data_IF_091821380107
#
_entry.id   IF_091821380107
#
_cell.length_a   1.000
_cell.length_b   1.000
_cell.length_c   1.000
_cell.angle_alpha   90.00
_cell.angle_beta   90.00
_cell.angle_gamma   90.00
#
_symmetry.space_group_name_H-M   'P 1'
#
loop_
_entity.id
_entity.type
_entity.pdbx_description
1 polymer ?
#
# COMPACT_ATOMS: atom_id res chain seq x y z
N UNK A 1 14.99 21.14 2.84
CA UNK A 1 14.17 22.06 2.07
C UNK A 1 12.76 20.98 1.43
N UNK A 2 12.01 21.24 1.95
CA UNK A 2 10.62 20.53 1.71
C UNK A 2 10.05 20.73 0.02
N UNK A 3 9.87 19.70 -0.01
CA UNK A 3 9.29 20.23 -1.60
C UNK A 3 7.75 20.83 -1.73
N UNK A 4 8.64 22.03 -2.16
CA UNK A 4 7.26 23.64 -2.42
C UNK A 4 5.86 22.93 -3.50
N UNK A 5 6.04 21.79 -3.98
CA UNK A 5 4.81 22.42 -4.72
C UNK A 5 3.67 21.70 -4.41
N UNK A 6 3.69 20.74 -3.02
CA UNK A 6 2.20 20.50 -1.68
C UNK A 6 2.40 21.36 -0.67
N UNK A 7 3.29 22.47 -0.72
CA UNK A 7 3.37 23.23 0.60
C UNK A 7 2.35 24.15 0.95
N UNK A 8 1.34 23.79 2.18
CA UNK A 8 0.22 24.94 1.84
C UNK A 8 0.92 26.25 2.35
N UNK A 9 -0.16 27.44 2.57
CA UNK A 9 -0.16 28.52 2.08
C UNK A 9 0.96 29.18 3.57
N UNK A 10 1.03 28.81 4.95
CA UNK A 10 1.26 29.29 5.66
C UNK A 10 2.46 28.19 6.07
N UNK A 11 3.37 27.22 5.44
CA UNK A 11 4.75 27.27 5.29
C UNK A 11 5.13 28.02 4.09
N UNK A 12 4.88 28.93 3.17
CA UNK A 12 5.80 29.53 2.63
C UNK A 12 6.06 30.66 3.87
N UNK A 13 4.93 31.23 4.49
CA UNK A 13 5.25 32.20 5.62
C UNK A 13 6.05 31.56 6.96
N UNK A 14 6.83 30.70 6.64
CA UNK A 14 7.97 29.93 7.89
C UNK A 14 6.65 29.15 8.85
N UNK A 15 6.27 28.44 8.68
CA UNK A 15 5.14 27.88 9.95
C UNK A 15 5.73 26.49 9.25
N UNK A 16 6.38 25.92 10.63
CA UNK A 16 6.26 24.15 10.99
C UNK A 16 5.16 23.46 10.50
N UNK A 17 5.29 22.49 9.37
CA UNK A 17 4.38 21.53 9.16
C UNK A 17 3.64 21.06 10.20
N UNK A 18 2.18 20.86 10.14
CA UNK A 18 1.00 20.42 11.15
C UNK A 18 0.26 19.53 10.31
N UNK A 19 -0.98 18.89 10.80
CA UNK A 19 -2.12 18.45 10.63
C UNK A 19 -3.31 18.94 9.74
N UNK A 20 -2.92 20.38 9.88
CA UNK A 20 -3.84 21.25 8.54
C UNK A 20 -2.99 21.49 7.55
N UNK A 21 -1.74 21.42 7.24
CA UNK A 21 -0.57 21.65 6.63
C UNK A 21 -0.81 20.28 5.37
N UNK A 22 -0.74 19.13 6.10
CA UNK A 22 -1.24 18.03 5.68
C UNK A 22 -2.21 17.52 4.77
N UNK A 23 -3.53 18.18 5.64
CA UNK A 23 -5.01 18.30 4.79
C UNK A 23 -4.83 18.87 3.45
N UNK A 24 -4.19 20.44 3.70
CA UNK A 24 -3.94 21.15 2.23
C UNK A 24 -3.50 20.37 1.50
N UNK A 25 -2.47 19.41 1.37
CA UNK A 25 -1.73 18.79 0.87
C UNK A 25 -1.95 17.46 0.05
N UNK A 26 -3.04 17.28 0.43
CA UNK A 26 -3.79 15.91 0.34
C UNK A 26 -5.08 16.41 -0.28
N UNK A 27 -5.59 17.41 -0.43
CA UNK A 27 -7.01 18.22 -1.41
C UNK A 27 -6.75 18.60 -2.30
N UNK A 28 -4.65 19.17 -2.72
CA UNK A 28 -4.03 19.50 -3.77
C UNK A 28 -4.32 18.41 -4.27
N UNK A 29 -3.64 17.10 -3.93
CA UNK A 29 -3.53 16.10 -4.53
C UNK A 29 -4.73 15.34 -5.01
N UNK A 30 -6.01 15.17 -4.53
CA UNK A 30 -7.08 14.86 -4.45
C UNK A 30 -7.95 15.64 -5.80
N UNK A 31 -7.50 17.45 -5.56
CA UNK A 31 -7.99 17.51 -7.10
C UNK A 31 -7.44 17.62 -8.21
N UNK A 32 -5.80 17.27 -8.35
CA UNK A 32 -4.81 16.67 -9.29
C UNK A 32 -5.37 15.74 -10.02
N UNK A 33 -5.81 14.54 -9.08
CA UNK A 33 -6.33 13.04 -9.64
C UNK A 33 -7.53 13.28 -9.96
N UNK A 34 -8.48 13.94 -9.45
CA UNK A 34 -9.88 14.07 -10.11
C UNK A 34 -9.75 15.03 -11.49
N UNK A 35 -9.02 15.68 -11.66
CA UNK A 35 -8.76 16.56 -13.06
C UNK A 35 -7.93 16.00 -14.06
N UNK A 36 -6.91 14.89 -13.32
CA UNK A 36 -5.75 14.72 -14.19
C UNK A 36 -4.82 15.41 -15.07
N UNK A 37 -4.76 17.06 -14.38
CA UNK A 37 -3.36 17.86 -14.39
C UNK A 37 -2.97 18.10 -13.60
N UNK A 38 -1.47 18.88 -13.36
CA UNK A 38 -0.97 19.47 -12.59
C UNK A 38 -1.84 20.92 -11.82
N UNK A 39 -2.08 20.94 -10.75
CA UNK A 39 -2.77 22.44 -10.01
C UNK A 39 -1.42 23.31 -9.69
N UNK A 40 -1.70 24.74 -10.17
CA UNK A 40 -0.58 25.57 -9.55
C UNK A 40 -0.94 25.61 -8.36
N UNK A 41 0.70 25.40 -6.78
CA UNK A 41 0.84 25.19 -5.95
C UNK A 41 0.22 26.64 -5.25
N UNK A 42 0.99 27.49 -5.81
CA UNK A 42 0.64 29.47 -5.95
C UNK A 42 -0.66 29.44 -6.63
N UNK A 43 -1.57 29.66 -5.67
CA UNK A 43 -2.89 30.46 -6.33
C UNK A 43 -3.95 29.52 -6.39
N UNK A 44 -3.65 28.47 -6.27
CA UNK A 44 -4.59 27.60 -5.36
C UNK A 44 -5.55 27.70 -4.64
N UNK A 45 -7.11 28.19 -4.93
CA UNK A 45 -8.60 28.45 -4.34
C UNK A 45 -9.36 27.17 -4.31
N UNK A 46 -10.35 27.46 -2.94
CA UNK A 46 -11.54 26.61 -2.82
C UNK A 46 -12.16 27.00 -3.77
N UNK A 47 -12.41 28.06 -4.52
CA UNK A 47 -13.18 28.41 -5.77
C UNK A 47 -12.97 27.85 -7.14
N UNK A 48 -11.32 27.67 -7.15
CA UNK A 48 -10.64 27.19 -8.49
C UNK A 48 -11.09 25.55 -8.17
N UNK A 49 -11.03 25.04 -6.96
CA UNK A 49 -11.26 23.54 -7.38
C UNK A 49 -12.93 23.47 -7.03
N UNK A 50 -13.78 24.16 -6.66
CA UNK A 50 -15.08 23.83 -7.08
C UNK A 50 -14.79 23.90 -8.67
N UNK A 51 -14.54 24.92 -9.35
CA UNK A 51 -14.96 25.33 -10.97
C UNK A 51 -14.50 24.30 -11.42
N UNK A 52 -12.94 23.48 -11.18
CA UNK A 52 -12.20 22.83 -11.64
C UNK A 52 -12.61 20.94 -11.44
N UNK A 53 -13.45 21.02 -10.08
CA UNK A 53 -14.16 19.72 -9.86
C UNK A 53 -15.49 19.21 -10.54
N UNK A 54 -15.63 20.47 -11.54
CA UNK A 54 -17.52 20.21 -12.37
C UNK A 54 -17.81 18.76 -12.22
N UNK A 55 -19.40 18.60 -11.55
CA UNK A 55 -19.63 17.39 -11.46
C UNK A 55 -18.82 16.30 -10.83
N UNK A 56 -17.83 16.42 -10.07
CA UNK A 56 -16.82 15.42 -9.01
C UNK A 56 -17.75 15.12 -7.97
N UNK A 57 -17.10 14.31 -7.44
CA UNK A 57 -18.04 13.69 -5.90
C UNK A 57 -17.57 14.65 -5.21
N UNK A 58 -16.39 14.46 -5.33
CA UNK A 58 -15.23 15.14 -4.28
C UNK A 58 -14.96 16.74 -3.84
N UNK A 59 -15.72 17.58 -5.08
CA UNK A 59 -15.92 18.56 -4.91
C UNK A 59 -15.43 19.49 -3.89
N UNK A 60 -17.03 19.18 -3.50
CA UNK A 60 -17.36 20.23 -1.93
C UNK A 60 -16.04 19.44 -0.55
N UNK A 61 -15.72 18.28 -0.38
CA UNK A 61 -14.90 18.16 0.68
C UNK A 61 -13.57 18.35 0.09
N UNK A 62 -13.02 18.52 -1.26
CA UNK A 62 -12.02 18.56 -1.66
C UNK A 62 -11.21 20.15 -1.75
N UNK A 63 -12.35 21.36 -1.87
CA UNK A 63 -12.24 22.51 -1.87
C UNK A 63 -12.31 23.10 -0.75
N UNK A 64 -12.72 22.31 0.30
CA UNK A 64 -12.33 22.92 2.20
C UNK A 64 -11.50 22.29 2.89
N UNK A 65 -10.66 21.33 2.22
CA UNK A 65 -9.47 20.82 2.50
C UNK A 65 -8.06 21.63 1.88
N UNK A 66 -8.40 22.84 0.68
CA UNK A 66 -7.39 23.20 0.40
C UNK A 66 -7.40 25.12 0.88
N UNK A 67 -8.56 25.46 1.84
CA UNK A 67 -8.71 26.41 2.26
C UNK A 67 -7.15 27.38 2.42
N UNK A 68 -7.57 28.66 2.45
CA UNK A 68 -6.32 29.65 3.06
C UNK A 68 -5.90 29.48 4.04
N UNK A 69 -6.95 29.48 5.00
CA UNK A 69 -7.16 29.65 6.72
C UNK A 69 -6.95 28.23 7.11
N UNK A 70 -6.20 28.51 7.50
CA UNK A 70 -5.43 26.38 8.78
C UNK A 70 -7.06 26.31 9.31
N UNK A 71 -7.38 27.04 10.07
CA UNK A 71 -8.42 26.81 10.93
C UNK A 71 -9.46 26.49 10.68
N UNK A 72 -10.09 26.76 9.31
CA UNK A 72 -11.20 26.78 8.56
C UNK A 72 -11.32 25.30 7.39
N UNK A 73 -9.81 24.63 7.21
CA UNK A 73 -10.24 23.76 6.27
C UNK A 73 -10.67 22.27 7.38
N UNK A 74 -11.26 21.49 6.42
CA UNK A 74 -11.69 20.47 6.68
C UNK A 74 -10.26 19.66 7.70
N UNK A 75 -10.94 18.75 9.11
CA UNK A 75 -10.43 17.73 9.70
C UNK A 75 -10.17 16.36 8.38
N UNK A 76 -9.06 15.49 9.26
CA UNK A 76 -8.73 14.51 7.77
C UNK A 76 -9.99 13.63 8.47
N UNK A 77 -10.87 13.50 9.93
CA UNK A 77 -11.88 12.61 9.89
C UNK A 77 -12.98 13.36 9.43
N UNK A 78 -13.39 14.22 9.27
CA UNK A 78 -14.50 14.93 8.33
C UNK A 78 -14.04 14.42 6.85
N UNK A 79 -13.04 14.93 6.65
CA UNK A 79 -12.83 13.91 4.71
C UNK A 79 -13.21 12.77 4.69
N UNK A 80 -12.71 11.86 5.64
CA UNK A 80 -12.77 10.28 5.85
C UNK A 80 -14.72 9.98 5.60
N UNK A 81 -15.27 10.63 7.00
CA UNK A 81 -16.45 10.91 6.67
C UNK A 81 -17.20 11.10 5.63
N UNK A 82 -17.17 11.75 4.81
CA UNK A 82 -17.93 12.06 3.73
C UNK A 82 -17.69 11.50 2.38
N UNK A 83 -16.37 10.86 2.17
CA UNK A 83 -15.70 10.31 1.48
C UNK A 83 -16.75 9.14 1.49
N UNK A 84 -17.19 8.15 2.35
CA UNK A 84 -17.57 7.06 2.61
C UNK A 84 -18.99 7.31 2.66
N UNK A 85 -19.73 8.71 2.75
CA UNK A 85 -20.85 8.49 2.72
C UNK A 85 -21.56 8.89 1.04
N UNK A 86 -20.35 9.35 0.18
CA UNK A 86 -20.22 9.64 -1.13
C UNK A 86 -20.05 8.07 -1.95
N UNK A 87 -19.29 7.33 -1.10
CA UNK A 87 -19.44 6.15 -1.55
C UNK A 87 -20.53 5.11 -1.49
N UNK A 88 -20.86 5.32 -0.52
CA UNK A 88 -22.51 4.78 0.27
C UNK A 88 -23.09 4.69 -0.67
N UNK A 89 -23.58 5.92 -1.56
CA UNK A 89 -24.79 6.01 -1.84
C UNK A 89 -24.62 5.16 -3.44
N UNK A 90 -23.80 4.83 -4.17
CA UNK A 90 -23.15 4.45 -5.49
C UNK A 90 -23.39 2.95 -5.11
N UNK A 91 -23.72 2.09 -4.51
CA UNK A 91 -23.89 0.18 -4.68
C UNK A 91 -24.91 -0.11 -4.53
N UNK A 92 -25.80 -0.64 -5.01
CA UNK A 92 -26.98 -2.06 -5.00
C UNK A 92 -26.99 -2.23 -6.43
N UNK A 93 -25.94 -3.67 -6.25
CA UNK A 93 -26.26 -4.98 -7.06
C UNK A 93 -25.40 -6.25 -7.28
N UNK A 94 -25.46 -7.25 -6.75
CA UNK A 94 -25.32 -8.57 -7.25
C UNK A 94 -24.26 -9.40 -6.95
N UNK A 95 -23.46 -9.91 -6.11
CA UNK A 95 -22.78 -11.47 -6.06
C UNK A 95 -23.69 -12.65 -6.25
N UNK A 96 -22.95 -13.56 -7.18
CA UNK A 96 -23.41 -15.07 -6.91
C UNK A 96 -22.03 -15.58 -7.18
N UNK A 97 -21.78 -16.85 -6.54
CA UNK A 97 -20.42 -17.55 -6.20
C UNK A 97 -20.78 -19.31 -7.17
N UNK A 98 -19.06 -19.19 -7.28
CA UNK A 98 -19.02 -20.52 -7.35
C UNK A 98 -17.56 -21.04 -7.42
N UNK A 99 -17.52 -21.58 -6.44
CA UNK A 99 -16.14 -22.72 -5.97
C UNK A 99 -15.76 -24.14 -6.49
N UNK A 100 -14.39 -23.76 -6.91
CA UNK A 100 -13.92 -24.96 -7.73
C UNK A 100 -12.69 -25.61 -6.88
N UNK A 101 -13.29 -26.95 -6.36
CA UNK A 101 -12.20 -27.55 -5.82
C UNK A 101 -10.56 -27.83 -6.90
N UNK A 102 -9.67 -27.68 -6.37
CA UNK A 102 -8.28 -27.95 -7.12
C UNK A 102 -7.24 -28.40 -6.09
N UNK A 103 -6.59 -29.66 -6.55
CA UNK A 103 -5.56 -30.68 -5.55
C UNK A 103 -4.39 -29.70 -5.06
N UNK A 104 -3.49 -30.67 -4.51
CA UNK A 104 -2.34 -30.04 -3.71
C UNK A 104 -1.55 -30.09 -5.34
N UNK A 105 -0.87 -28.48 -5.30
CA UNK A 105 -0.01 -28.34 -6.56
C UNK A 105 1.18 -28.33 -5.33
N UNK A 106 2.94 -29.00 -6.28
CA UNK A 106 3.64 -28.46 -5.39
C UNK A 106 4.82 -27.03 -6.19
N UNK A 107 3.95 -26.55 -7.07
CA UNK A 107 4.39 -25.29 -7.70
C UNK A 107 4.65 -24.16 -7.02
N UNK A 108 6.47 -23.93 -6.99
CA UNK A 108 6.85 -22.38 -6.86
C UNK A 108 5.78 -21.62 -7.25
N UNK A 109 4.98 -20.27 -6.02
CA UNK A 109 4.46 -19.51 -6.30
C UNK A 109 5.38 -17.96 -6.13
N UNK A 110 6.37 -18.14 -5.90
CA UNK A 110 7.61 -17.17 -5.72
C UNK A 110 8.86 -17.53 -5.49
N UNK A 111 9.99 -17.17 -6.20
CA UNK A 111 11.26 -16.93 -5.83
C UNK A 111 11.42 -15.69 -5.45
N UNK A 112 11.79 -15.44 -4.44
CA UNK A 112 12.93 -13.87 -3.72
C UNK A 112 13.85 -14.13 -3.04
N UNK A 113 14.56 -13.12 -2.94
CA UNK A 113 16.19 -12.69 -1.94
C UNK A 113 15.89 -14.34 -0.70
N UNK A 114 14.81 -14.39 0.02
CA UNK A 114 14.65 -15.10 1.20
C UNK A 114 14.32 -16.04 1.06
N UNK A 115 14.18 -16.76 -0.41
CA UNK A 115 13.75 -18.24 -0.52
C UNK A 115 12.61 -18.52 -1.25
N UNK A 116 11.91 -19.37 -1.58
CA UNK A 116 11.06 -19.87 -2.48
C UNK A 116 9.90 -20.41 -1.43
N UNK A 117 8.77 -19.66 -1.98
CA UNK A 117 7.26 -20.31 -1.42
C UNK A 117 6.25 -21.09 -2.19
N UNK A 118 6.12 -21.94 -1.50
CA UNK A 118 4.77 -23.01 -2.42
C UNK A 118 3.74 -22.90 -1.95
N UNK A 119 2.83 -23.19 -2.65
CA UNK A 119 1.06 -23.54 -2.10
C UNK A 119 1.45 -24.73 -1.41
N UNK A 120 0.89 -25.06 -0.02
CA UNK A 120 1.05 -26.21 0.48
C UNK A 120 0.20 -26.54 1.65
N UNK A 121 -0.78 -27.73 2.02
CA UNK A 121 -1.48 -28.06 2.98
C UNK A 121 -0.33 -27.73 4.44
N UNK A 122 -0.78 -27.49 5.36
CA UNK A 122 -0.38 -27.32 6.39
C UNK A 122 -1.55 -27.13 8.12
N UNK A 123 -1.88 -28.34 8.33
CA UNK A 123 -2.60 -28.65 9.42
C UNK A 123 -3.95 -28.58 8.74
N UNK A 124 -4.16 -29.33 7.51
CA UNK A 124 -5.08 -29.49 6.87
C UNK A 124 -5.82 -27.93 5.89
N UNK A 125 -4.94 -26.76 6.21
CA UNK A 125 -5.39 -25.56 5.71
C UNK A 125 -4.57 -25.36 4.43
N UNK A 126 -4.60 -24.52 3.52
CA UNK A 126 -3.58 -23.97 2.85
C UNK A 126 -2.91 -23.25 2.91
N UNK A 127 -1.34 -23.27 2.91
CA UNK A 127 -0.80 -21.95 3.46
C UNK A 127 0.40 -21.67 2.31
N UNK A 128 1.13 -20.62 2.35
CA UNK A 128 2.14 -19.79 1.78
C UNK A 128 3.08 -20.46 2.73
N UNK A 129 4.07 -21.52 1.98
CA UNK A 129 5.33 -21.86 2.67
C UNK A 129 6.51 -21.63 2.30
N UNK A 130 6.64 -20.54 2.89
CA UNK A 130 8.13 -19.88 2.67
C UNK A 130 9.30 -20.89 3.33
N UNK A 131 10.07 -21.68 2.22
CA UNK A 131 11.48 -22.53 2.46
C UNK A 131 12.97 -21.70 2.70
N UNK A 132 13.33 -21.40 3.24
CA UNK A 132 14.56 -20.58 3.30
C UNK A 132 15.70 -21.56 3.87
N UNK A 133 16.70 -21.34 3.39
CA UNK A 133 18.45 -22.50 3.66
C UNK A 133 18.63 -21.99 4.49
N UNK A 134 18.89 -23.41 5.57
CA UNK A 134 19.45 -23.28 6.92
C UNK A 134 20.87 -21.86 7.46
N UNK A 135 21.58 -22.00 5.91
CA UNK A 135 22.87 -21.24 6.12
C UNK A 135 22.80 -19.94 5.58
N UNK A 136 21.03 -19.20 5.27
CA UNK A 136 21.10 -18.17 4.64
C UNK A 136 20.53 -17.27 6.20
N UNK A 137 19.79 -18.27 6.54
CA UNK A 137 19.08 -17.60 7.79
C UNK A 137 19.15 -18.29 9.52
N UNK A 138 19.99 -18.12 10.32
CA UNK A 138 20.55 -18.63 11.70
C UNK A 138 18.71 -18.44 12.41
N UNK A 139 18.61 -19.62 13.32
CA UNK A 139 17.64 -19.49 14.21
C UNK A 139 17.10 -18.29 15.03
N UNK A 140 18.36 -17.71 15.59
CA UNK A 140 18.23 -16.18 16.23
C UNK A 140 17.91 -15.37 15.39
N UNK A 141 18.05 -15.05 14.11
CA UNK A 141 17.26 -14.37 13.04
C UNK A 141 16.03 -14.69 12.54
N UNK A 142 15.82 -15.88 12.32
CA UNK A 142 14.08 -16.19 12.17
C UNK A 142 13.34 -16.21 13.48
N UNK A 143 13.58 -16.40 14.50
CA UNK A 143 13.11 -16.17 15.66
C UNK A 143 12.76 -14.51 16.14
N UNK A 144 13.67 -13.85 15.66
CA UNK A 144 13.47 -12.29 15.75
C UNK A 144 12.20 -11.95 14.72
N UNK A 145 12.20 -12.81 13.32
CA UNK A 145 11.73 -12.50 12.35
C UNK A 145 10.06 -12.67 12.38
N UNK A 146 9.51 -13.99 13.04
CA UNK A 146 8.95 -14.71 13.42
C UNK A 146 8.04 -13.20 15.06
N UNK A 147 9.07 -12.92 16.04
CA UNK A 147 8.39 -11.64 16.62
C UNK A 147 7.68 -10.97 16.28
N UNK A 148 8.05 -10.30 14.54
CA UNK A 148 7.05 -9.42 14.11
C UNK A 148 5.72 -9.73 13.62
N UNK A 149 5.89 -11.14 13.17
CA UNK A 149 4.52 -11.81 12.79
C UNK A 149 3.67 -11.92 13.87
N UNK A 150 4.53 -12.30 15.31
CA UNK A 150 3.47 -12.50 16.22
C UNK A 150 2.24 -11.12 16.85
N UNK A 151 3.12 -9.73 16.66
CA UNK A 151 2.83 -8.60 16.63
C UNK A 151 1.99 -7.98 15.78
N UNK A 152 2.66 -8.37 14.25
CA UNK A 152 1.45 -7.75 13.12
C UNK A 152 -0.09 -8.64 12.76
N UNK A 153 -0.87 -9.01 13.52
CA UNK A 153 -2.12 -9.35 13.20
C UNK A 153 -2.97 -8.25 13.26
N UNK A 154 -3.31 -8.68 11.88
CA UNK A 154 -4.29 -8.05 10.95
C UNK A 154 -5.09 -8.22 9.89
N UNK A 155 -6.05 -7.76 9.38
CA UNK A 155 -6.55 -8.43 8.07
C UNK A 155 -5.86 -7.89 6.92
N UNK A 156 -5.43 -7.29 6.85
CA UNK A 156 -4.59 -6.80 5.89
C UNK A 156 -3.02 -7.11 6.02
N UNK A 157 -2.36 -7.80 6.38
CA UNK A 157 -0.78 -7.79 6.55
C UNK A 157 -1.54 -9.53 6.98
N UNK A 158 -0.15 -10.06 6.24
CA UNK A 158 0.03 -11.75 6.26
C UNK A 158 0.12 -12.00 7.61
N UNK A 159 -0.55 -13.36 8.20
CA UNK A 159 -0.08 -14.36 9.32
C UNK A 159 0.75 -15.11 9.22
N UNK A 160 1.37 -15.64 10.72
CA UNK A 160 2.00 -16.50 10.35
C UNK A 160 1.23 -17.67 11.42
N UNK A 161 0.60 -18.97 10.65
CA UNK A 161 0.23 -20.44 10.87
C UNK A 161 0.54 -20.95 11.91
N UNK A 162 1.64 -20.80 12.38
CA UNK A 162 2.18 -21.78 13.46
C UNK A 162 4.30 -21.80 13.44
N UNK A 163 4.66 -22.31 14.73
CA UNK A 163 6.31 -21.91 14.92
C UNK A 163 6.76 -22.97 13.18
N UNK A 164 7.42 -22.18 12.90
CA UNK A 164 8.57 -22.37 11.63
C UNK A 164 9.41 -24.10 12.25
N UNK A 165 9.56 -24.74 11.06
CA UNK A 165 10.12 -26.40 11.78
C UNK A 165 11.71 -26.09 10.65
N UNK A 166 12.45 -26.79 10.79
CA UNK A 166 13.61 -27.55 9.88
C UNK A 166 13.04 -28.72 9.64
N UNK A 167 13.39 -28.95 8.22
CA UNK A 167 13.34 -29.85 7.06
C UNK A 167 14.28 -29.54 6.17
N UNK A 168 14.79 -31.22 5.31
CA UNK A 168 16.08 -30.83 4.78
C UNK A 168 16.97 -29.55 4.78
N UNK A 169 17.62 -29.24 6.16
CA UNK A 169 18.42 -28.25 5.80
C UNK A 169 17.95 -27.03 5.46
N UNK A 170 16.58 -26.80 5.68
CA UNK A 170 15.58 -25.26 4.93
C UNK A 170 14.59 -25.14 6.09
N UNK A 171 14.41 -23.60 6.88
CA UNK A 171 13.40 -23.30 7.26
C UNK A 171 12.26 -23.31 6.80
N UNK A 172 11.28 -23.86 7.14
CA UNK A 172 9.73 -24.11 6.75
C UNK A 172 9.27 -23.08 7.72
N UNK A 173 8.65 -21.93 7.17
CA UNK A 173 7.87 -21.18 7.56
C UNK A 173 6.23 -20.61 6.93
N UNK A 174 5.50 -21.28 8.05
CA UNK A 174 4.18 -21.54 7.76
C UNK A 174 3.19 -20.28 7.37
N UNK A 175 2.99 -19.64 6.34
CA UNK A 175 1.96 -18.11 6.45
C UNK A 175 0.58 -18.56 5.55
N UNK A 176 -0.23 -17.17 6.09
CA UNK A 176 -1.64 -17.29 5.62
C UNK A 176 -1.43 -17.27 3.83
N UNK A 177 -2.40 -17.98 3.36
CA UNK A 177 -2.50 -18.16 1.70
C UNK A 177 -3.07 -17.32 1.29
N UNK A 178 -3.21 -16.27 0.65
CA UNK A 178 -3.98 -15.32 -0.12
C UNK A 178 -4.52 -16.11 -1.56
N UNK A 179 -5.60 -16.23 -1.38
CA UNK A 179 -6.80 -16.84 -2.70
C UNK A 179 -6.60 -15.42 -3.64
N UNK A 180 -5.55 -15.10 -4.47
CA UNK A 180 -5.21 -13.60 -5.43
C UNK A 180 -4.13 -13.94 -6.10
N UNK A 181 -3.78 -12.71 -6.75
CA UNK A 181 -2.68 -12.31 -6.80
C UNK A 181 -1.88 -11.54 -6.45
N UNK A 182 -0.42 -10.57 -6.73
CA UNK A 182 0.16 -9.58 -6.90
C UNK A 182 -0.26 -8.64 -7.15
N UNK A 183 -0.67 -7.23 -6.62
CA UNK A 183 -0.39 -5.93 -7.12
C UNK A 183 0.37 -5.81 -8.48
N UNK A 184 1.53 -5.85 -8.77
CA UNK A 184 2.05 -5.80 -10.02
C UNK A 184 1.58 -6.73 -11.07
N UNK A 185 1.29 -8.05 -10.89
CA UNK A 185 0.34 -8.11 -11.68
C UNK A 185 -0.91 -7.78 -12.04
N UNK A 186 -1.77 -7.42 -11.22
CA UNK A 186 -3.10 -6.20 -11.53
C UNK A 186 -2.53 -4.78 -11.59
N UNK A 187 -1.95 -4.44 -11.76
CA UNK A 187 -1.56 -2.90 -12.38
C UNK A 187 -0.86 -3.13 -13.55
N UNK A 188 0.23 -4.23 -14.04
CA UNK A 188 1.65 -3.97 -14.83
C UNK A 188 0.78 -5.18 -15.77
N UNK A 189 0.16 -6.84 -15.23
CA UNK A 189 0.03 -7.43 -16.44
C UNK A 189 -1.15 -8.14 -16.50
N UNK A 190 -2.55 -6.86 -17.32
CA UNK A 190 -4.03 -7.08 -17.18
C UNK A 190 -4.40 -8.43 -17.91
N UNK A 191 -3.64 -8.75 -18.72
CA UNK A 191 -3.87 -10.00 -19.80
C UNK A 191 -3.98 -11.03 -18.95
N UNK A 192 -3.52 -11.18 -17.93
CA UNK A 192 -3.04 -11.97 -16.79
C UNK A 192 -3.79 -12.27 -15.55
N UNK A 193 -4.08 -10.70 -15.24
CA UNK A 193 -5.16 -10.22 -14.24
C UNK A 193 -6.37 -10.83 -14.31
N UNK A 194 -7.13 -11.48 -13.18
CA UNK A 194 -8.46 -11.20 -12.96
C UNK A 194 -9.29 -10.21 -12.49
N UNK A 195 -8.76 -9.64 -11.55
CA UNK A 195 -8.93 -8.23 -11.30
C UNK A 195 -9.81 -7.20 -12.19
N UNK A 196 -10.75 -6.60 -12.13
CA UNK A 196 -10.81 -5.40 -12.88
C UNK A 196 -10.67 -4.32 -11.77
N UNK A 197 -10.04 -2.99 -11.83
CA UNK A 197 -9.48 -2.24 -11.27
C UNK A 197 -10.85 -1.14 -11.82
N UNK A 198 -11.67 -1.42 -11.33
CA UNK A 198 -12.62 -0.40 -11.25
C UNK A 198 -12.60 0.45 -9.76
N UNK A 199 -12.86 1.62 -9.98
CA UNK A 199 -12.63 3.15 -8.99
C UNK A 199 -12.77 2.58 -7.31
N UNK A 200 -14.20 1.70 -7.54
CA UNK A 200 -14.19 1.35 -6.30
C UNK A 200 -13.32 -0.08 -5.72
N UNK A 201 -12.82 -0.68 -6.86
CA UNK A 201 -11.75 -1.90 -6.07
C UNK A 201 -10.25 -1.52 -6.15
N UNK A 202 -10.01 -0.08 -6.46
CA UNK A 202 -8.91 0.58 -6.31
C UNK A 202 -9.06 1.08 -4.68
N UNK A 203 -10.58 2.12 -4.17
CA UNK A 203 -10.46 2.29 -2.99
C UNK A 203 -10.32 1.42 -2.13
N UNK A 204 -11.07 -0.07 -2.69
CA UNK A 204 -10.88 -1.07 -1.49
C UNK A 204 -9.22 -1.23 -1.09
N UNK A 205 -8.61 -1.48 -2.37
CA UNK A 205 -7.17 -1.69 -2.24
C UNK A 205 -6.78 -1.07 -1.16
N UNK A 206 -6.32 0.50 -1.86
CA UNK A 206 -6.04 1.28 -1.17
C UNK A 206 -5.88 1.67 0.14
N UNK A 207 -7.82 1.49 0.83
CA UNK A 207 -7.57 1.08 2.00
C UNK A 207 -7.19 0.00 3.03
N UNK A 208 -7.35 -1.23 2.46
CA UNK A 208 -7.09 -2.07 3.02
C UNK A 208 -5.59 -1.52 3.27
N UNK A 209 -4.67 -1.53 2.50
CA UNK A 209 -3.00 -1.20 2.24
C UNK A 209 -2.80 0.17 3.62
N UNK A 210 -3.60 1.15 3.30
CA UNK A 210 -3.13 1.70 4.17
C UNK A 210 -3.59 1.48 5.74
N UNK A 211 -4.72 0.67 5.87
CA UNK A 211 -5.14 0.02 7.24
C UNK A 211 -4.03 -1.09 7.70
N UNK A 212 -3.55 -1.65 6.79
CA UNK A 212 -2.30 -2.68 7.39
C UNK A 212 -1.23 -2.30 7.68
N UNK A 213 -0.57 -0.59 6.83
CA UNK A 213 0.31 -0.13 7.08
C UNK A 213 0.48 0.69 8.49
N UNK A 214 -1.01 1.55 8.35
CA UNK A 214 -1.51 2.37 9.65
C UNK A 214 -1.33 1.47 11.40
N UNK A 215 -1.57 -0.34 11.14
CA UNK A 215 -1.72 -0.74 11.94
C UNK A 215 -0.83 -1.13 12.53
N UNK A 216 0.77 -1.98 11.26
CA UNK A 216 1.90 -2.16 11.98
C UNK A 216 3.21 -0.54 11.98
N UNK A 217 2.44 0.12 11.67
CA UNK A 217 3.61 1.38 12.37
C UNK A 217 3.04 1.82 13.81
N UNK A 218 1.85 1.66 14.04
CA UNK A 218 0.86 1.58 15.20
C UNK A 218 1.68 0.63 17.02
N UNK A 219 2.38 -0.64 16.01
CA UNK A 219 3.13 -1.76 16.58
C UNK A 219 4.56 -1.29 16.26
N UNK A 220 5.11 -0.25 16.16
CA UNK A 220 6.55 0.14 15.98
C UNK A 220 7.21 -0.38 15.05
N UNK A 221 6.84 -1.01 13.94
CA UNK A 221 7.03 -1.83 12.97
C UNK A 221 7.40 -1.05 11.54
N UNK A 222 8.24 -0.76 11.44
CA UNK A 222 8.74 -0.33 9.85
C UNK A 222 8.66 -1.62 8.69
N UNK A 223 8.29 -1.89 7.66
CA UNK A 223 8.48 -2.59 6.77
C UNK A 223 9.08 -2.79 5.74
N UNK A 224 10.04 -1.55 5.34
CA UNK A 224 11.16 -1.65 4.85
C UNK A 224 10.97 -1.92 3.24
N UNK A 225 10.47 -3.01 2.58
CA UNK A 225 10.53 -3.44 1.47
C UNK A 225 9.04 -3.64 0.96
N UNK A 226 8.38 -2.03 0.94
CA UNK A 226 7.31 -2.39 -0.01
C UNK A 226 7.18 -1.86 -1.40
N UNK A 227 6.34 -2.43 -1.77
CA UNK A 227 6.20 -2.80 -3.68
C UNK A 227 5.12 -3.39 -3.73
N UNK A 228 4.62 -2.91 -5.09
CA UNK A 228 3.37 -3.85 -5.48
C UNK A 228 3.80 -5.70 -5.42
N UNK A 229 4.45 -6.02 -5.95
CA UNK A 229 4.78 -7.58 -5.54
C UNK A 229 4.38 -8.17 -4.09
N UNK A 230 5.09 -7.20 -3.27
CA UNK A 230 4.73 -7.77 -1.63
C UNK A 230 3.23 -6.83 -1.42
N UNK A 231 2.26 -6.72 -2.40
CA UNK A 231 0.74 -6.82 -1.79
C UNK A 231 -0.37 -8.00 -2.30
N UNK A 232 -0.50 -8.61 -1.90
CA UNK A 232 -1.53 -9.44 -2.44
C UNK A 232 -2.87 -8.97 -2.41
N UNK A 233 -3.67 -8.84 -3.54
CA UNK A 233 -4.91 -8.62 -3.73
C UNK A 233 -5.82 -10.09 -3.73
N UNK A 234 -7.06 -10.37 -2.56
CA UNK A 234 -7.81 -11.44 -2.71
C UNK A 234 -8.81 -11.36 -3.65
N UNK A 235 -9.31 -12.42 -5.02
CA UNK A 235 -9.77 -12.29 -5.67
C UNK A 235 -11.57 -12.14 -5.29
N UNK A 236 -12.05 -12.67 -4.13
CA UNK A 236 -13.39 -13.01 -4.19
C UNK A 236 -13.72 -11.26 -3.50
N UNK A 237 -12.46 -10.40 -2.31
CA UNK A 237 -13.42 -9.09 -1.55
C UNK A 237 -12.38 -8.09 -2.05
N UNK A 238 -11.29 -8.52 -3.17
CA UNK A 238 -10.60 -7.38 -3.21
C UNK A 238 -9.38 -6.61 -2.06
N UNK A 239 -9.65 -7.72 -1.08
CA UNK A 239 -8.35 -7.28 0.08
C UNK A 239 -7.55 -7.08 -0.32
N UNK A 240 -6.82 -6.32 0.56
CA UNK A 240 -5.82 -5.77 -0.25
C UNK A 240 -4.02 -6.79 1.36
N UNK A 241 -3.45 -7.56 1.19
CA UNK A 241 -2.82 -7.82 2.09
C UNK A 241 -1.46 -7.74 2.24
N UNK A 242 -0.88 -6.91 2.61
CA UNK A 242 0.64 -6.57 2.61
C UNK A 242 1.43 -8.30 3.27
N UNK A 243 2.46 -8.57 2.64
CA UNK A 243 3.08 -10.23 2.41
C UNK A 243 4.75 -9.32 2.73
N UNK A 244 5.31 -10.40 2.78
CA UNK A 244 6.83 -10.48 2.96
C UNK A 244 7.83 -9.47 3.75
N UNK A 245 7.20 -9.84 5.29
CA UNK A 245 8.21 -9.56 6.27
C UNK A 245 9.68 -9.84 7.09
N UNK A 246 9.93 -10.00 5.88
CA UNK A 246 11.32 -10.68 6.39
C UNK A 246 12.34 -9.43 6.54
N UNK A 247 12.05 -8.39 6.22
CA UNK A 247 13.22 -7.09 6.13
C UNK A 247 12.50 -6.11 7.53
N UNK A 248 11.60 -6.32 7.88
CA UNK A 248 10.52 -5.74 8.61
C UNK A 248 11.33 -5.52 10.07
N UNK A 249 11.43 -4.69 10.69
CA UNK A 249 11.67 -4.30 11.85
C UNK A 249 11.06 -3.21 13.15
N UNK A 250 11.68 -3.44 14.59
CA UNK A 250 11.23 -2.89 15.48
C UNK A 250 11.88 -1.25 15.28
N UNK A 251 11.32 -0.06 15.29
CA UNK A 251 11.77 0.99 15.13
C UNK A 251 12.56 1.52 16.30
N UNK A 252 11.79 1.68 16.91
CA UNK A 252 12.45 1.90 18.75
C UNK A 252 13.34 0.91 19.62
N UNK A 253 13.38 -0.27 19.59
CA UNK A 253 13.81 -1.61 19.96
C UNK A 253 15.17 -1.82 19.24
N UNK A 254 16.30 -0.93 18.01
CA UNK A 254 17.34 -1.00 18.00
C UNK A 254 18.03 -2.07 17.05
N UNK A 255 17.13 -3.28 17.17
CA UNK A 255 17.38 -4.78 17.25
C UNK A 255 17.88 -4.68 14.93
N UNK A 256 18.72 -4.47 14.91
CA UNK A 256 19.44 -4.14 13.53
C UNK A 256 20.24 -5.50 13.30
N UNK A 257 19.43 -6.06 12.66
CA UNK A 257 20.04 -7.14 11.37
C UNK A 257 19.97 -7.15 9.92
N UNK A 258 18.86 -6.24 9.40
CA UNK A 258 19.41 -5.73 8.70
C UNK A 258 19.45 -4.25 8.04
N UNK A 259 20.80 -4.06 7.38
CA UNK A 259 20.89 -2.71 6.92
C UNK A 259 19.92 -2.32 5.97
N UNK A 260 20.71 -1.24 5.22
CA UNK A 260 19.03 -0.24 4.56
C UNK A 260 19.24 -1.16 3.21
N UNK A 261 18.94 -2.48 3.42
CA UNK A 261 17.61 -3.16 2.14
C UNK A 261 17.26 -3.18 1.90
N UNK A 262 16.70 -3.84 0.90
CA UNK A 262 15.23 -3.22 0.87
C UNK A 262 15.43 -2.15 -0.82
N UNK A 263 14.02 -2.30 -1.79
CA UNK A 263 14.16 -2.09 -3.13
C UNK A 263 14.23 -0.49 -2.94
N UNK A 264 15.20 -0.05 -4.09
CA UNK A 264 15.95 1.01 -4.89
C UNK A 264 14.63 2.26 -5.01
N UNK A 265 13.86 1.04 -6.02
CA UNK A 265 12.80 1.84 -7.30
C UNK A 265 11.51 2.61 -6.36
N UNK A 266 11.10 1.57 -5.32
CA UNK A 266 10.28 2.31 -3.91
C UNK A 266 10.80 3.01 -2.97
N UNK A 267 11.93 3.71 -2.77
CA UNK A 267 12.51 4.36 -1.67
C UNK A 267 12.78 5.52 -2.08
N UNK A 268 12.09 6.10 -0.64
CA UNK A 268 12.26 7.54 -0.47
C UNK A 268 14.00 8.40 -1.00
N UNK A 269 13.22 9.76 -1.04
CA UNK A 269 14.96 10.44 -1.66
C UNK A 269 15.89 10.46 -0.44
N UNK A 270 15.80 10.20 0.81
CA UNK A 270 16.65 10.37 2.05
C UNK A 270 16.86 9.18 2.19
N UNK A 271 17.17 7.80 1.43
CA UNK A 271 17.15 6.22 1.28
C UNK A 271 18.57 6.58 0.51
N UNK A 272 18.66 7.10 -0.56
CA UNK A 272 19.55 7.37 -1.36
C UNK A 272 20.40 8.36 -0.89
N UNK A 273 19.78 9.13 0.51
CA UNK A 273 21.10 9.96 0.91
C UNK A 273 21.91 9.00 2.06
N UNK A 274 21.50 8.12 2.40
CA UNK A 274 22.32 7.40 3.34
C UNK A 274 21.53 6.96 4.50
N UNK A 275 19.88 7.64 4.39
CA UNK A 275 19.20 7.92 5.90
C UNK A 275 19.09 6.19 6.29
N UNK A 276 18.64 6.12 7.53
CA UNK A 276 18.04 4.75 7.60
C UNK A 276 16.33 4.46 7.44
N UNK A 277 16.06 3.73 6.99
CA UNK A 277 14.49 3.43 6.27
C UNK A 277 13.83 3.41 7.55
N UNK A 278 12.51 4.16 7.67
CA UNK A 278 11.69 4.30 8.93
C UNK A 278 10.44 4.57 8.26
N UNK A 279 9.19 4.84 9.19
CA UNK A 279 8.08 4.87 8.91
C UNK A 279 7.95 5.70 7.90
N UNK A 280 8.45 6.89 7.70
CA UNK A 280 7.98 7.95 6.75
C UNK A 280 8.83 7.39 5.30
N UNK A 281 9.64 6.42 5.60
CA UNK A 281 10.30 6.20 4.30
C UNK A 281 9.33 4.83 3.64
N UNK A 282 8.52 4.27 4.40
CA UNK A 282 7.25 3.20 4.06
C UNK A 282 6.15 4.00 3.62
N UNK A 283 5.86 5.55 4.33
CA UNK A 283 4.74 5.94 3.91
C UNK A 283 5.20 6.56 2.41
N UNK A 284 6.55 6.64 1.97
CA UNK A 284 6.52 7.40 0.76
C UNK A 284 6.50 6.13 -0.07
N UNK A 285 6.87 4.67 0.12
CA UNK A 285 7.15 3.73 -0.78
C UNK A 285 5.15 3.54 -1.11
N UNK A 286 4.38 3.58 -0.22
CA UNK A 286 2.76 3.60 0.30
C UNK A 286 2.17 4.34 -1.31
N UNK A 287 2.82 5.30 -0.98
CA UNK A 287 2.46 6.99 -1.72
C UNK A 287 2.84 6.59 -3.56
N UNK A 288 3.77 6.06 -3.87
CA UNK A 288 3.99 5.50 -4.86
C UNK A 288 3.20 4.29 -5.39
N UNK A 289 2.85 3.18 -5.13
CA UNK A 289 2.41 2.16 -5.01
C UNK A 289 0.58 2.53 -5.33
N UNK A 290 0.19 3.34 -4.35
CA UNK A 290 -1.04 4.24 -4.78
C UNK A 290 -1.14 4.66 -6.17
N UNK A 291 0.07 6.10 -6.25
CA UNK A 291 0.01 6.76 -7.46
C UNK A 291 -0.11 5.73 -8.91
N UNK A 292 0.67 4.35 -8.74
CA UNK A 292 0.90 3.88 -10.00
C UNK A 292 -0.29 3.09 -9.95
N UNK A 293 -1.39 2.42 -8.90
CA UNK A 293 -2.70 1.57 -8.81
C UNK A 293 -3.69 2.57 -9.44
N UNK A 294 -3.55 4.26 -9.18
CA UNK A 294 -4.68 5.36 -9.73
C UNK A 294 -4.32 5.55 -10.99
N UNK A 295 -2.72 5.35 -11.33
CA UNK A 295 -2.47 5.51 -13.03
C UNK A 295 -3.50 4.90 -13.76
N UNK A 296 -3.66 3.67 -13.87
CA UNK A 296 -4.72 2.60 -14.62
C UNK A 296 -5.89 2.08 -14.63
N UNK A 297 -6.50 3.55 -15.73
CA UNK A 297 -7.71 3.40 -16.25
C UNK A 297 -8.20 2.04 -15.91
N UNK A 298 -9.50 1.67 -15.63
CA UNK A 298 -10.02 0.36 -16.14
C UNK A 298 -10.80 0.18 -17.13
N UNK A 299 -11.04 1.23 -18.20
CA UNK A 299 -10.92 0.98 -19.21
C UNK A 299 -10.02 0.93 -20.35
N UNK A 300 -9.73 -0.53 -21.18
CA UNK A 300 -8.63 -1.29 -21.91
C UNK A 300 -8.00 -0.03 -22.90
N UNK A 301 -8.45 1.34 -23.00
CA UNK A 301 -7.69 2.07 -23.51
C UNK A 301 -6.62 2.43 -23.16
N UNK A 302 -5.52 1.84 -23.45
CA UNK A 302 -4.21 1.97 -23.97
C UNK A 302 -3.90 3.60 -24.60
N UNK A 303 -3.84 4.84 -23.70
CA UNK A 303 -3.64 5.41 -24.41
C UNK A 303 -1.77 5.95 -24.46
N UNK A 304 -1.76 5.26 -25.65
CA UNK A 304 0.16 4.73 -26.41
C UNK A 304 0.02 6.74 -27.19
N UNK A 305 0.19 7.58 -26.17
CA UNK A 305 1.48 8.72 -26.77
C UNK A 305 2.13 8.52 -27.65
N UNK A 306 1.62 8.51 -29.21
CA UNK A 306 2.74 8.85 -29.92
C UNK A 306 3.26 9.87 -30.03
N UNK A 307 4.81 10.06 -29.84
CA UNK A 307 5.64 11.22 -29.83
C UNK A 307 5.47 11.91 -31.09
N UNK A 308 4.81 13.12 -31.06
CA UNK A 308 4.82 14.12 -32.52
C UNK A 308 5.97 14.75 -32.24
N UNK A 309 6.65 14.76 -33.26
CA UNK A 309 7.08 15.73 -34.12
C UNK A 309 8.74 16.24 -33.10
#
# INVERSE_FOLDING_TARGET
>A
MGNEAYSAPEIWQGHVRDKRSDVWAMGKIIAELCRRVRLPTHGLTPTKVIESLKDNPYRSIVSRMVMRCAAERASMAEVIGEIRHIEAGAGRQNAATAEQKMEPSTKTLAAGCFGKVYKQKYKDNWSALKKVPAHVITKEQLSRECRVYDKAKHNNVVRLLGAPWLEDNKWHIPLEFVFGEDLETAIFNVQKSKIQLTSSVKATIITGMCEGLNFLHSKDIVHQDLKPDNIMIEHKSNRAVIIDMGLAKFFQNGFSSAGNMGNTAYSAPEIWQGNVRDKCSDVWAMGKIIAELCHRDGDGVCSRETPHG
#
